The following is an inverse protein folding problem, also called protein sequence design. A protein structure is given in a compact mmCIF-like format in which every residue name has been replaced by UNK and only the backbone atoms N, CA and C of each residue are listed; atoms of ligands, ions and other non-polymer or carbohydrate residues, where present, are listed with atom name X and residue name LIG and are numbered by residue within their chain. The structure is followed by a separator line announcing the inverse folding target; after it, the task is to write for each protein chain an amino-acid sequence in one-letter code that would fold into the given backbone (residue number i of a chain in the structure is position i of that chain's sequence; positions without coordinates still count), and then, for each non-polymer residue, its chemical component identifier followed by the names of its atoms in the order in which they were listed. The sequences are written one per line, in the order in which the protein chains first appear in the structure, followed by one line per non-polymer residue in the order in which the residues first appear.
data_IF_730010043397
#
_entry.id   IF_730010043397
#
_cell.length_a   1.000
_cell.length_b   1.000
_cell.length_c   1.000
_cell.angle_alpha   90.00
_cell.angle_beta   90.00
_cell.angle_gamma   90.00
#
_symmetry.space_group_name_H-M   'P 1'
#
loop_
_entity.id
_entity.type
_entity.pdbx_description
1 polymer ?
#
# COMPACT_ATOMS: atom_id res chain seq x y z
N UNK A 1 76.26 41.47 -19.81
CA UNK A 1 75.62 42.80 -19.75
C UNK A 1 74.39 42.51 -19.63
N UNK A 2 73.30 42.66 -18.28
CA UNK A 2 72.04 42.27 -18.60
C UNK A 2 71.11 42.67 -19.61
N UNK A 3 69.88 41.57 -19.87
CA UNK A 3 68.66 41.77 -18.80
C UNK A 3 67.78 40.10 -19.24
N UNK A 4 67.75 39.37 -18.32
CA UNK A 4 66.81 38.35 -18.26
C UNK A 4 65.66 38.59 -16.88
N UNK A 5 64.74 38.21 -17.03
CA UNK A 5 63.51 38.52 -15.42
C UNK A 5 62.37 38.97 -15.39
N UNK A 6 61.77 38.60 -16.77
CA UNK A 6 60.23 38.88 -16.40
C UNK A 6 59.21 38.03 -17.25
N UNK A 7 59.38 36.59 -17.44
CA UNK A 7 58.58 35.59 -17.69
C UNK A 7 59.10 34.61 -16.57
N UNK A 8 59.53 33.97 -15.89
CA UNK A 8 59.99 32.63 -15.11
C UNK A 8 59.08 33.20 -13.62
N UNK A 9 58.95 34.33 -13.38
CA UNK A 9 57.83 35.15 -12.46
C UNK A 9 56.19 34.82 -12.71
N UNK A 10 55.71 34.73 -13.56
CA UNK A 10 54.04 34.17 -13.35
C UNK A 10 53.83 32.77 -13.63
N UNK A 11 54.89 31.61 -13.92
CA UNK A 11 54.63 30.04 -13.81
C UNK A 11 54.56 29.82 -12.73
N UNK A 12 55.71 30.49 -11.68
CA UNK A 12 55.63 29.74 -10.47
C UNK A 12 54.41 30.02 -9.43
N UNK A 13 53.50 31.55 -9.55
CA UNK A 13 52.59 31.28 -9.00
C UNK A 13 51.05 30.84 -9.47
N UNK A 14 51.16 30.33 -10.63
CA UNK A 14 49.90 29.67 -10.68
C UNK A 14 49.98 28.07 -10.62
N UNK A 15 51.33 27.39 -10.51
CA UNK A 15 51.67 26.40 -9.99
C UNK A 15 51.79 26.05 -8.14
N UNK A 16 52.15 27.24 -7.47
CA UNK A 16 51.42 27.23 -6.21
C UNK A 16 50.58 27.12 -5.97
N UNK A 17 49.54 28.06 -6.14
CA UNK A 17 48.62 27.99 -6.21
C UNK A 17 47.02 26.70 -6.69
N UNK A 18 47.96 26.13 -7.20
CA UNK A 18 47.22 24.93 -7.62
C UNK A 18 47.98 24.03 -6.63
N UNK A 19 48.65 23.79 -6.08
CA UNK A 19 49.36 22.72 -5.32
C UNK A 19 48.36 22.69 -4.23
N UNK A 20 48.20 24.15 -3.56
CA UNK A 20 47.37 24.35 -2.72
C UNK A 20 46.02 24.01 -2.43
N UNK A 21 45.49 23.90 -3.82
CA UNK A 21 43.83 22.85 -3.73
C UNK A 21 43.75 21.95 -3.69
N UNK A 22 44.67 21.35 -4.01
CA UNK A 22 44.50 19.41 -3.76
C UNK A 22 44.68 19.41 -1.80
N UNK A 23 45.15 20.26 -1.37
CA UNK A 23 44.88 20.12 0.49
C UNK A 23 43.53 20.31 0.98
N UNK A 24 42.82 20.56 0.65
CA UNK A 24 41.06 20.60 1.36
C UNK A 24 40.81 19.51 2.35
N UNK A 25 40.70 19.38 3.26
CA UNK A 25 40.54 17.97 4.46
C UNK A 25 39.32 16.98 3.88
N UNK A 26 39.65 15.96 3.39
CA UNK A 26 38.71 14.73 3.58
C UNK A 26 38.09 15.29 4.67
N UNK A 27 37.18 15.69 4.59
CA UNK A 27 36.19 16.40 5.88
C UNK A 27 35.08 14.89 6.14
N UNK A 28 35.68 14.02 7.11
CA UNK A 28 34.70 12.93 7.84
C UNK A 28 33.84 12.91 7.21
N UNK A 29 33.62 11.68 5.61
CA UNK A 29 32.93 10.80 6.41
C UNK A 29 33.13 9.77 6.91
N UNK A 30 32.85 10.36 8.22
CA UNK A 30 32.63 9.26 9.98
C UNK A 30 31.55 8.23 9.38
N UNK A 31 32.39 7.23 8.23
CA UNK A 31 31.60 5.94 8.37
C UNK A 31 31.59 5.68 9.91
N UNK A 32 30.21 5.76 10.29
CA UNK A 32 29.76 4.97 11.52
C UNK A 32 30.11 3.82 10.90
N UNK A 33 31.18 3.20 11.03
CA UNK A 33 31.97 1.93 11.32
C UNK A 33 30.48 1.73 12.35
N UNK A 34 29.87 0.38 11.54
CA UNK A 34 28.77 -0.43 12.90
C UNK A 34 29.74 -0.98 13.49
N UNK A 35 29.81 -0.86 14.96
CA UNK A 35 30.55 -2.00 15.70
C UNK A 35 30.83 -3.44 15.26
N UNK A 36 31.52 -4.09 14.88
CA UNK A 36 31.63 -5.05 14.16
C UNK A 36 30.97 -6.11 15.33
N UNK A 37 30.28 -6.37 16.33
CA UNK A 37 29.17 -6.97 16.66
C UNK A 37 28.63 -7.86 16.05
N UNK A 38 28.32 -8.62 15.52
CA UNK A 38 27.19 -9.29 15.21
C UNK A 38 25.77 -8.83 15.39
N UNK A 39 24.59 -9.71 14.55
CA UNK A 39 23.62 -8.89 14.77
C UNK A 39 22.49 -9.39 16.19
N UNK A 40 22.46 -9.15 17.35
CA UNK A 40 22.50 -9.67 18.34
C UNK A 40 21.05 -10.20 18.62
N UNK A 41 21.36 -11.51 19.39
CA UNK A 41 20.17 -12.49 19.36
C UNK A 41 19.49 -12.73 21.00
N UNK A 42 18.64 -13.23 20.71
CA UNK A 42 17.63 -12.78 21.93
C UNK A 42 18.33 -14.02 23.01
N UNK A 43 19.02 -15.50 22.22
CA UNK A 43 19.67 -16.24 23.18
C UNK A 43 20.53 -15.73 24.27
N UNK A 44 21.15 -14.14 23.74
CA UNK A 44 21.82 -13.70 24.55
C UNK A 44 21.01 -13.19 26.04
N UNK A 45 20.04 -13.09 26.12
CA UNK A 45 19.23 -12.66 27.03
C UNK A 45 18.67 -11.21 26.68
N UNK A 46 17.75 -10.20 27.26
CA UNK A 46 17.41 -8.83 27.08
C UNK A 46 18.39 -7.92 26.60
N UNK A 47 17.88 -6.88 25.73
CA UNK A 47 18.72 -6.13 25.28
C UNK A 47 18.82 -4.82 26.53
N UNK A 48 19.48 -3.98 26.49
CA UNK A 48 19.58 -2.48 27.20
C UNK A 48 18.45 -1.81 26.62
N UNK A 49 17.44 -1.30 26.98
CA UNK A 49 16.47 -0.44 26.12
C UNK A 49 17.38 1.06 25.49
N UNK A 50 16.95 0.70 24.01
CA UNK A 50 17.68 2.14 23.04
C UNK A 50 16.92 3.24 23.07
N UNK A 51 16.52 4.52 22.59
CA UNK A 51 15.60 5.33 22.66
C UNK A 51 16.38 6.56 21.16
N UNK A 52 15.79 6.54 20.02
CA UNK A 52 16.59 7.38 19.04
C UNK A 52 15.95 8.55 19.26
N UNK A 53 17.13 9.89 19.68
CA UNK A 53 16.07 11.15 19.97
C UNK A 53 15.73 11.34 18.55
N UNK A 54 14.39 12.05 18.87
CA UNK A 54 13.61 12.52 18.06
C UNK A 54 14.37 13.90 17.02
N UNK A 55 14.05 14.07 15.57
CA UNK A 55 15.43 14.64 15.14
C UNK A 55 14.06 15.83 14.69
N UNK A 56 14.19 16.98 15.34
CA UNK A 56 13.50 18.58 14.94
C UNK A 56 13.32 18.64 13.50
N UNK A 57 14.30 18.53 12.89
CA UNK A 57 14.72 18.79 11.07
C UNK A 57 13.52 18.05 10.50
N UNK A 58 12.48 17.17 10.85
CA UNK A 58 11.59 16.56 10.01
C UNK A 58 10.51 16.98 10.12
N UNK A 59 9.47 17.12 8.61
CA UNK A 59 8.93 17.68 8.87
C UNK A 59 7.51 17.12 9.53
N UNK A 60 6.70 17.85 9.92
CA UNK A 60 5.35 17.03 10.68
C UNK A 60 4.65 16.95 9.75
N UNK A 61 3.99 16.33 10.53
CA UNK A 61 2.43 15.33 9.96
C UNK A 61 2.64 14.38 8.31
N UNK A 62 1.60 14.41 7.89
CA UNK A 62 1.56 13.40 6.64
C UNK A 62 0.53 13.86 5.78
N UNK A 63 0.65 14.55 4.32
CA UNK A 63 -0.55 15.24 3.55
C UNK A 63 -1.13 13.86 3.02
N UNK A 64 -2.62 13.76 3.16
CA UNK A 64 -3.57 12.59 2.78
C UNK A 64 -3.35 12.73 0.57
N UNK A 65 -3.24 11.80 0.33
CA UNK A 65 -3.26 11.85 -1.24
C UNK A 65 -4.98 12.00 -1.33
N UNK A 66 -4.61 12.89 -2.57
CA UNK A 66 -6.23 13.32 -2.88
C UNK A 66 -6.55 12.36 -3.75
N UNK A 67 -7.82 12.14 -3.60
CA UNK A 67 -8.51 11.35 -4.50
C UNK A 67 -8.68 11.13 -5.87
N UNK A 68 -8.47 12.58 -6.05
CA UNK A 68 -7.55 12.40 -7.91
C UNK A 68 -6.45 12.45 -8.20
N UNK A 69 -5.72 11.75 -7.51
CA UNK A 69 -4.59 11.37 -7.76
C UNK A 69 -5.08 10.01 -8.97
N UNK A 70 -3.98 9.93 -9.97
CA UNK A 70 -4.45 8.91 -10.64
C UNK A 70 -4.71 7.42 -10.72
N UNK A 71 -4.20 7.29 -9.29
CA UNK A 71 -3.51 5.88 -8.65
C UNK A 71 -5.28 4.95 -8.06
N UNK A 72 -5.76 6.01 -7.31
CA UNK A 72 -7.32 6.38 -6.39
C UNK A 72 -8.16 6.20 -7.95
N UNK A 73 -7.85 6.55 -8.69
CA UNK A 73 -9.17 6.90 -9.88
C UNK A 73 -9.94 5.53 -10.11
N UNK A 74 -10.93 5.40 -10.16
CA UNK A 74 -11.98 4.50 -10.44
C UNK A 74 -12.13 4.05 -11.77
N UNK A 75 -12.10 2.30 -11.94
CA UNK A 75 -11.66 2.09 -13.63
C UNK A 75 -13.08 2.62 -14.49
N UNK A 76 -12.15 3.01 -15.91
CA UNK A 76 -12.49 3.96 -17.34
C UNK A 76 -14.14 2.96 -17.44
N UNK A 77 -14.48 1.85 -17.31
CA UNK A 77 -15.62 1.22 -17.50
C UNK A 77 -15.95 -0.17 -16.88
N UNK A 78 -16.66 0.17 -15.39
CA UNK A 78 -17.23 -0.98 -15.40
C UNK A 78 -18.46 -1.67 -16.16
N UNK A 79 -18.50 -3.20 -15.83
CA UNK A 79 -17.90 -3.67 -14.56
C UNK A 79 -17.02 -4.14 -14.43
N UNK A 80 -15.91 -3.65 -15.07
CA UNK A 80 -14.45 -3.99 -14.57
C UNK A 80 -14.11 -3.83 -13.32
N UNK A 81 -13.64 -5.43 -12.31
CA UNK A 81 -13.24 -5.53 -11.57
C UNK A 81 -11.76 -4.74 -10.94
N UNK A 82 -11.98 -3.85 -9.79
CA UNK A 82 -10.83 -3.21 -8.98
C UNK A 82 -10.65 -3.88 -7.92
N UNK A 83 -9.66 -2.90 -7.09
CA UNK A 83 -9.69 -3.14 -5.63
C UNK A 83 -9.69 -4.46 -5.21
N UNK A 84 -8.59 -5.28 -6.06
CA UNK A 84 -8.25 -7.04 -6.56
C UNK A 84 -7.35 -6.77 -5.38
N UNK A 85 -7.60 -7.81 -4.28
CA UNK A 85 -7.14 -8.21 -3.07
C UNK A 85 -7.52 -9.78 -2.56
N UNK A 86 -6.07 -10.34 -2.15
CA UNK A 86 -5.89 -11.70 -1.59
C UNK A 86 -5.69 -11.77 -0.14
N UNK A 87 -6.35 -12.37 0.09
CA UNK A 87 -6.13 -13.36 1.80
C UNK A 87 -5.97 -15.02 1.93
N UNK A 88 -5.09 -15.03 2.67
CA UNK A 88 -4.66 -16.34 3.06
C UNK A 88 -6.16 -16.82 3.96
N UNK A 89 -6.15 -18.57 3.71
CA UNK A 89 -7.07 -19.55 4.60
C UNK A 89 -6.68 -19.66 5.67
N UNK A 90 -7.35 -20.26 6.63
CA UNK A 90 -6.34 -20.88 7.78
C UNK A 90 -5.75 -21.96 7.03
N UNK A 91 -5.92 -22.72 6.03
CA UNK A 91 -5.30 -23.76 5.53
C UNK A 91 -4.14 -23.21 3.74
N UNK A 92 -3.20 -23.38 4.08
CA UNK A 92 -1.87 -23.61 2.60
C UNK A 92 -2.87 -24.10 1.83
N UNK A 93 -3.80 -24.62 1.63
CA UNK A 93 -4.60 -25.35 0.80
C UNK A 93 -5.57 -24.08 -0.31
N UNK A 94 -5.91 -22.89 0.18
CA UNK A 94 -7.23 -22.18 0.00
C UNK A 94 -6.81 -20.86 0.08
N UNK A 95 -7.51 -20.22 -0.36
CA UNK A 95 -7.16 -18.60 -0.69
C UNK A 95 -8.35 -18.17 -1.25
N UNK A 96 -8.52 -16.49 -0.59
CA UNK A 96 -9.61 -15.67 -1.10
C UNK A 96 -9.05 -14.79 -2.10
N UNK A 97 -10.01 -14.66 -2.98
CA UNK A 97 -9.64 -13.50 -4.05
C UNK A 97 -11.02 -12.39 -3.59
N UNK A 98 -10.56 -11.37 -3.51
CA UNK A 98 -12.10 -10.50 -3.38
C UNK A 98 -11.66 -9.34 -4.31
N UNK A 99 -12.45 -8.40 -4.61
CA UNK A 99 -12.57 -7.40 -5.78
C UNK A 99 -14.27 -6.23 -5.07
N UNK A 100 -13.96 -5.88 -6.31
CA UNK A 100 -15.36 -4.62 -6.47
C UNK A 100 -15.68 -4.73 -7.76
N UNK A 101 -16.89 -4.69 -8.17
CA UNK A 101 -17.86 -4.34 -9.65
C UNK A 101 -18.42 -3.18 -8.83
N UNK A 102 -18.93 -2.39 -10.29
CA UNK A 102 -19.65 -0.91 -10.22
C UNK A 102 -19.14 -0.11 -9.45
N UNK A 103 -19.77 1.19 -9.48
CA UNK A 103 -19.83 2.18 -8.81
C UNK A 103 -20.30 2.98 -7.24
N UNK A 104 -18.94 2.99 -6.35
CA UNK A 104 -19.93 2.87 -5.47
C UNK A 104 -20.45 4.84 -5.14
N UNK A 105 -21.76 4.86 -4.80
CA UNK A 105 -22.46 6.33 -4.47
C UNK A 105 -22.61 7.16 -3.28
N UNK A 106 -22.25 8.26 -3.40
CA UNK A 106 -22.40 9.30 -2.48
C UNK A 106 -23.52 10.33 -2.24
N UNK A 107 -24.28 10.71 -1.26
CA UNK A 107 -25.22 11.55 -1.95
C UNK A 107 -26.38 11.41 -0.20
N UNK A 108 -27.47 12.28 -0.20
CA UNK A 108 -28.87 12.54 0.36
C UNK A 108 -29.62 10.81 0.24
N UNK A 109 -29.61 10.67 -1.51
CA UNK A 109 -30.68 9.50 -1.48
C UNK A 109 -29.75 8.72 -2.67
N UNK A 110 -29.86 7.41 -1.94
CA UNK A 110 -28.90 6.22 -2.60
C UNK A 110 -29.66 4.63 -3.22
N UNK A 111 -29.46 4.31 -4.02
CA UNK A 111 -30.33 3.27 -4.53
C UNK A 111 -28.57 2.35 -4.57
N UNK A 112 -28.69 1.15 -3.52
CA UNK A 112 -27.36 0.36 -3.50
C UNK A 112 -27.62 -0.78 -4.75
N UNK A 113 -26.38 -1.20 -5.20
CA UNK A 113 -26.53 -2.32 -6.20
C UNK A 113 -27.33 -3.25 -6.03
N UNK A 114 -27.72 -4.21 -7.20
CA UNK A 114 -27.76 -5.50 -6.79
C UNK A 114 -26.70 -6.37 -7.01
N UNK A 115 -26.33 -6.93 -5.87
CA UNK A 115 -25.34 -7.74 -5.62
C UNK A 115 -25.61 -9.47 -6.63
N UNK A 116 -26.91 -9.57 -6.76
CA UNK A 116 -27.25 -10.56 -7.61
C UNK A 116 -27.37 -10.39 -8.91
N UNK A 117 -26.70 -9.34 -9.76
CA UNK A 117 -26.44 -8.68 -10.72
C UNK A 117 -25.27 -8.98 -11.54
N UNK A 118 -24.30 -9.54 -11.07
CA UNK A 118 -23.13 -9.84 -11.25
C UNK A 118 -22.52 -10.78 -10.77
N UNK A 119 -21.98 -12.07 -11.15
CA UNK A 119 -21.54 -12.96 -10.95
C UNK A 119 -19.80 -12.67 -10.36
N UNK A 120 -19.56 -13.68 -9.24
CA UNK A 120 -18.32 -13.63 -8.70
C UNK A 120 -18.12 -15.01 -8.85
N UNK A 121 -16.89 -14.84 -10.39
CA UNK A 121 -16.04 -16.04 -10.64
C UNK A 121 -14.58 -15.48 -10.43
N UNK A 122 -13.79 -16.48 -10.11
CA UNK A 122 -12.30 -16.63 -10.33
C UNK A 122 -12.10 -18.08 -11.06
N UNK A 123 -11.98 -17.63 -12.81
CA UNK A 123 -10.68 -18.54 -13.27
C UNK A 123 -9.82 -18.25 -13.16
N UNK A 124 -8.88 -19.95 -12.64
CA UNK A 124 -7.21 -20.02 -12.23
C UNK A 124 -6.81 -21.26 -12.65
N UNK A 125 -5.19 -21.56 -13.06
CA UNK A 125 -4.66 -22.23 -13.13
C UNK A 125 -2.74 -22.11 -12.89
N UNK A 126 -2.51 -23.14 -13.29
CA UNK A 126 -0.92 -23.21 -12.54
C UNK A 126 -0.24 -23.06 -13.78
N UNK A 127 -0.49 -22.97 -14.84
CA UNK A 127 -0.10 -22.05 -16.30
C UNK A 127 -0.90 -20.69 -16.93
N UNK A 128 0.33 -19.39 -17.01
CA UNK A 128 -0.67 -18.35 -17.60
C UNK A 128 -1.09 -18.50 -19.11
N UNK A 129 -2.48 -18.07 -19.22
CA UNK A 129 -3.03 -17.96 -19.67
C UNK A 129 -3.88 -19.77 -20.01
N UNK A 130 -3.71 -20.57 -19.35
CA UNK A 130 -4.57 -21.47 -18.89
C UNK A 130 -5.24 -21.89 -17.47
N UNK A 131 -6.52 -21.16 -17.91
CA UNK A 131 -7.33 -21.11 -16.79
C UNK A 131 -8.30 -22.54 -16.81
N UNK A 132 -8.54 -23.63 -16.20
CA UNK A 132 -8.70 -24.57 -16.30
C UNK A 132 -9.89 -24.76 -15.72
N UNK A 133 -9.90 -24.19 -14.16
CA UNK A 133 -10.78 -24.29 -13.16
C UNK A 133 -11.46 -22.91 -12.90
N UNK A 134 -12.71 -23.08 -12.32
CA UNK A 134 -13.63 -21.68 -12.16
C UNK A 134 -13.70 -22.43 -10.66
N UNK A 135 -14.09 -20.99 -9.91
CA UNK A 135 -14.49 -21.21 -8.35
C UNK A 135 -15.41 -20.12 -8.56
N UNK A 136 -16.45 -20.00 -7.89
CA UNK A 136 -18.10 -19.13 -7.68
C UNK A 136 -17.74 -18.82 -5.99
N UNK A 137 -18.43 -17.38 -5.74
CA UNK A 137 -18.26 -17.11 -4.46
C UNK A 137 -19.87 -16.42 -4.19
N UNK A 138 -19.45 -15.38 -3.19
CA UNK A 138 -21.07 -14.66 -2.90
C UNK A 138 -20.25 -13.01 -3.30
N UNK A 139 -21.76 -11.92 -3.41
CA UNK A 139 -21.48 -11.11 -3.56
C UNK A 139 -22.41 -10.06 -2.45
N UNK A 140 -21.94 -9.09 -1.58
CA UNK A 140 -22.42 -7.97 -1.06
C UNK A 140 -22.81 -6.39 -1.66
N UNK A 141 -23.21 -5.92 -0.76
CA UNK A 141 -23.26 -3.94 -0.81
C UNK A 141 -23.27 -3.89 0.74
N UNK A 142 -22.63 -2.76 1.04
CA UNK A 142 -22.90 -2.13 1.99
C UNK A 142 -23.15 -0.78 2.55
N UNK A 143 -23.74 -0.18 3.33
CA UNK A 143 -24.15 1.23 3.66
C UNK A 143 -23.80 2.14 4.44
N UNK A 144 -23.07 3.39 4.35
CA UNK A 144 -22.80 3.72 5.73
C UNK A 144 -24.15 5.20 5.54
N UNK A 145 -24.94 4.95 6.89
CA UNK A 145 -26.03 5.80 6.41
C UNK A 145 -26.18 6.99 7.93
N UNK A 146 -26.48 8.19 7.65
CA UNK A 146 -26.24 9.20 8.96
C UNK A 146 -27.65 9.51 8.46
N UNK A 147 -28.60 9.34 9.93
CA UNK A 147 -29.97 9.93 9.18
C UNK A 147 -29.30 11.53 10.18
N UNK A 148 -28.64 12.42 9.96
CA UNK A 148 -28.72 13.52 10.21
C UNK A 148 -28.77 14.83 9.28
N UNK A 149 -29.53 15.76 9.42
CA UNK A 149 -29.43 16.90 8.20
C UNK A 149 -28.28 17.02 7.82
N UNK A 150 -27.87 17.36 6.33
CA UNK A 150 -26.57 17.75 5.86
C UNK A 150 -24.87 16.86 5.70
N UNK A 151 -25.38 15.74 6.66
CA UNK A 151 -24.27 14.64 6.15
C UNK A 151 -24.58 13.77 4.89
N UNK A 152 -24.09 13.22 4.23
CA UNK A 152 -23.77 12.26 3.37
C UNK A 152 -23.85 10.95 3.57
N UNK A 153 -24.70 10.16 2.78
CA UNK A 153 -24.90 8.64 2.80
C UNK A 153 -24.04 8.22 1.88
N UNK A 154 -23.15 7.21 1.64
CA UNK A 154 -22.44 6.37 0.92
C UNK A 154 -23.34 4.62 0.79
N UNK A 155 -22.93 4.35 -0.19
CA UNK A 155 -23.17 2.79 -0.56
C UNK A 155 -22.05 2.35 -1.40
N UNK A 156 -21.76 1.00 -1.22
CA UNK A 156 -20.49 0.54 -1.93
C UNK A 156 -20.66 0.19 -3.45
N UNK A 157 -19.81 -0.17 -3.88
CA UNK A 157 -19.78 -1.50 -5.30
C UNK A 157 -20.23 -3.10 -4.78
N UNK A 158 -20.61 -4.07 -5.53
CA UNK A 158 -20.97 -4.77 -5.20
C UNK A 158 -19.48 -5.20 -5.15
N UNK A 159 -19.15 -5.83 -3.88
CA UNK A 159 -18.12 -6.23 -2.74
C UNK A 159 -18.18 -7.66 -3.42
N UNK A 160 -17.30 -8.47 -3.90
CA UNK A 160 -16.86 -9.95 -4.65
C UNK A 160 -15.87 -10.78 -2.98
N UNK A 161 -16.44 -12.17 -2.82
CA UNK A 161 -15.94 -12.91 -2.18
C UNK A 161 -15.47 -14.41 -2.80
N UNK A 162 -14.33 -15.01 -3.33
CA UNK A 162 -14.65 -16.30 -3.76
C UNK A 162 -13.12 -16.89 -3.11
N UNK A 163 -13.32 -17.63 -2.67
CA UNK A 163 -12.73 -19.46 -2.17
C UNK A 163 -12.22 -19.96 -2.98
N UNK A 164 -10.80 -20.18 -3.38
CA UNK A 164 -10.27 -21.42 -3.84
C UNK A 164 -9.70 -22.24 -2.73
N UNK A 165 -10.22 -23.27 -3.33
CA UNK A 165 -9.78 -24.64 -2.29
C UNK A 165 -9.07 -26.16 -2.58
N UNK A 166 -8.44 -26.40 -2.71
CA UNK A 166 -7.80 -27.90 -3.09
C UNK A 166 -6.31 -27.11 -4.08
N UNK A 167 -5.76 -26.14 -3.49
CA UNK A 167 -4.52 -25.69 -4.01
C UNK A 167 -3.48 -26.13 -3.45
N UNK A 168 -2.73 -26.58 -4.53
CA UNK A 168 -0.90 -26.96 -4.09
C UNK A 168 -0.34 -25.93 -3.02
N UNK A 169 0.63 -26.55 -1.86
CA UNK A 169 0.85 -25.37 -1.24
C UNK A 169 2.35 -25.23 -1.94
N UNK A 170 3.10 -24.08 -1.97
CA UNK A 170 4.11 -23.38 -2.37
C UNK A 170 3.98 -23.77 -3.54
N UNK A 171 2.89 -23.07 -4.21
CA UNK A 171 2.93 -23.47 -5.86
C UNK A 171 1.93 -21.87 -6.74
N UNK A 172 2.64 -21.10 -7.59
CA UNK A 172 1.87 -20.51 -8.24
C UNK A 172 1.01 -20.50 -9.17
N UNK A 173 -0.29 -19.46 -8.84
CA UNK A 173 -1.58 -20.00 -9.44
C UNK A 173 -1.68 -18.43 -10.31
N UNK A 174 -2.08 -18.64 -11.49
CA UNK A 174 -2.50 -17.31 -12.32
C UNK A 174 -4.05 -17.84 -12.44
N UNK A 175 -4.44 -16.36 -12.37
CA UNK A 175 -6.06 -16.07 -12.49
C UNK A 175 -6.46 -14.55 -12.80
N UNK A 176 -7.82 -14.70 -12.61
CA UNK A 176 -8.81 -13.85 -13.40
C UNK A 176 -10.04 -13.79 -12.75
N UNK A 177 -10.71 -12.68 -12.26
CA UNK A 177 -11.96 -12.83 -11.48
C UNK A 177 -12.93 -11.86 -12.05
N UNK A 178 -14.11 -12.22 -11.93
CA UNK A 178 -14.96 -10.97 -12.20
C UNK A 178 -16.60 -12.05 -12.67
N UNK A 179 -16.59 -11.55 -13.48
CA UNK A 179 -17.92 -12.00 -14.59
C UNK A 179 -17.91 -12.17 -15.91
N UNK A 180 -17.52 -13.83 -16.00
CA UNK A 180 -17.22 -14.11 -17.71
C UNK A 180 -19.06 -13.89 -18.82
N UNK A 181 -19.51 -13.46 -18.41
CA UNK A 181 -21.09 -13.61 -18.67
C UNK A 181 -21.02 -12.31 -19.97
N UNK A 182 -20.33 -11.16 -19.18
CA UNK A 182 -20.47 -9.63 -19.44
C UNK A 182 -19.50 -9.93 -20.70
N UNK A 183 -20.02 -8.66 -21.35
CA UNK A 183 -18.69 -8.35 -22.99
C UNK A 183 -17.28 -7.75 -22.07
N UNK A 184 -16.61 -6.96 -23.00
CA UNK A 184 -15.48 -6.85 -22.71
C UNK A 184 -15.29 -5.92 -21.48
N UNK A 185 -14.79 -6.47 -20.21
CA UNK A 185 -14.28 -5.75 -19.44
C UNK A 185 -15.04 -6.65 -18.48
N UNK A 186 -15.99 -7.58 -18.26
CA UNK A 186 -16.19 -8.75 -17.33
C UNK A 186 -15.47 -9.15 -16.67
N UNK A 187 -14.15 -9.75 -17.17
CA UNK A 187 -12.95 -10.19 -16.06
C UNK A 187 -11.85 -9.31 -15.81
N UNK A 188 -11.56 -9.38 -15.25
CA UNK A 188 -10.10 -8.90 -14.99
C UNK A 188 -8.82 -8.94 -16.11
N UNK A 189 -7.41 -8.15 -15.67
CA UNK A 189 -6.38 -8.54 -16.48
C UNK A 189 -5.89 -9.94 -15.50
N UNK A 190 -5.31 -10.83 -16.38
CA UNK A 190 -4.66 -11.64 -15.61
C UNK A 190 -3.45 -11.38 -14.38
N UNK A 191 -3.48 -11.90 -13.52
CA UNK A 191 -2.73 -12.15 -12.07
C UNK A 191 -1.85 -13.27 -11.47
N UNK A 192 -1.24 -13.56 -11.04
CA UNK A 192 -0.81 -14.17 -9.73
C UNK A 192 -0.38 -14.25 -8.62
N UNK A 193 -0.26 -15.25 -8.03
CA UNK A 193 0.09 -15.72 -6.63
C UNK A 193 0.61 -16.66 -6.24
N UNK A 194 0.99 -16.92 -5.26
CA UNK A 194 2.13 -17.77 -4.69
C UNK A 194 1.46 -18.65 -3.48
N UNK A 195 0.41 -19.54 -3.25
CA UNK A 195 0.11 -19.97 -2.03
C UNK A 195 1.25 -20.58 -0.66
N UNK A 196 0.95 -20.28 0.34
CA UNK A 196 2.09 -20.73 1.42
C UNK A 196 2.69 -21.75 1.50
N UNK A 197 3.69 -22.63 2.11
CA UNK A 197 4.67 -23.57 2.13
C UNK A 197 3.38 -24.30 3.30
N UNK A 198 3.03 -25.69 3.10
CA UNK A 198 2.77 -26.88 4.42
C UNK A 198 3.33 -26.25 5.42
N UNK A 199 2.06 -26.16 6.20
CA UNK A 199 3.07 -27.02 8.01
C UNK A 199 4.50 -27.71 8.34
N UNK A 200 5.03 -27.34 8.57
CA UNK A 200 6.25 -27.91 8.43
C UNK A 200 7.28 -27.18 9.46
N UNK A 201 8.34 -27.93 10.33
CA UNK A 201 9.06 -27.49 11.23
C UNK A 201 9.97 -26.56 10.86
N UNK A 202 10.19 -26.18 9.26
CA UNK A 202 11.63 -26.24 8.22
C UNK A 202 10.67 -25.38 7.36
N UNK A 203 9.75 -25.69 7.27
CA UNK A 203 8.84 -24.63 6.22
C UNK A 203 8.14 -23.28 6.20
N UNK A 204 9.06 -21.76 6.14
CA UNK A 204 8.02 -20.54 6.59
C UNK A 204 7.60 -19.99 5.21
N UNK A 205 6.65 -18.74 5.02
CA UNK A 205 6.77 -17.63 4.52
C UNK A 205 8.28 -17.17 4.57
N UNK A 206 8.72 -17.07 3.29
CA UNK A 206 10.34 -16.32 3.47
C UNK A 206 10.54 -14.49 3.72
N UNK A 207 9.33 -14.45 3.98
CA UNK A 207 9.30 -12.91 4.41
C UNK A 207 7.72 -12.67 4.94
N UNK A 208 7.64 -11.87 6.13
CA UNK A 208 6.60 -11.66 6.63
C UNK A 208 6.03 -10.14 6.79
N UNK A 209 5.86 -9.25 6.18
CA UNK A 209 5.68 -8.04 6.49
C UNK A 209 4.47 -7.49 7.31
N UNK A 210 5.25 -6.70 8.22
CA UNK A 210 3.86 -6.08 9.31
C UNK A 210 3.84 -4.83 9.51
N UNK A 211 2.51 -4.44 9.13
CA UNK A 211 2.60 -2.98 8.94
C UNK A 211 1.19 -2.07 9.51
N UNK A 212 1.05 -1.84 10.33
CA UNK A 212 -0.69 -1.13 11.11
C UNK A 212 -0.28 0.65 10.98
N UNK A 213 -1.51 1.24 10.37
CA UNK A 213 -1.83 2.50 10.94
C UNK A 213 -1.13 3.23 9.67
N UNK A 214 -2.16 2.96 8.46
CA UNK A 214 -1.08 3.08 6.97
C UNK A 214 -1.80 3.79 6.96
N UNK A 215 -2.91 4.51 6.88
CA UNK A 215 -3.43 5.37 6.22
C UNK A 215 -3.70 5.54 4.74
N UNK A 216 -4.08 6.71 4.17
CA UNK A 216 -3.31 7.01 2.50
C UNK A 216 -2.83 8.40 2.28
N UNK A 217 -1.87 8.58 2.83
CA UNK A 217 -1.06 9.88 2.70
C UNK A 217 0.07 9.45 2.33
N UNK A 218 1.18 10.96 1.66
CA UNK A 218 2.46 10.21 1.17
C UNK A 218 3.41 9.79 1.49
N UNK A 219 3.19 9.41 3.03
CA UNK A 219 4.13 8.64 3.90
C UNK A 219 3.64 7.03 3.60
N UNK A 220 2.54 7.19 3.66
CA UNK A 220 1.92 5.73 3.20
C UNK A 220 2.28 5.31 1.95
N UNK A 221 2.52 5.63 0.70
CA UNK A 221 3.50 5.58 -0.45
C UNK A 221 4.32 5.55 -0.23
N UNK A 222 5.10 5.72 0.84
CA UNK A 222 6.80 5.40 0.79
C UNK A 222 6.47 4.19 1.85
N UNK A 223 5.70 3.47 2.52
CA UNK A 223 5.72 2.55 3.80
C UNK A 223 5.39 1.29 2.50
N UNK A 224 4.39 1.32 1.39
CA UNK A 224 4.05 0.24 0.64
C UNK A 224 5.05 0.66 -0.22
N UNK A 225 5.61 1.39 -1.04
CA UNK A 225 7.48 1.21 -2.03
C UNK A 225 8.22 0.14 -1.10
N UNK A 226 8.60 0.63 0.22
CA UNK A 226 9.49 -0.08 0.94
C UNK A 226 8.79 -1.88 1.30
N UNK A 227 7.30 -1.79 1.38
CA UNK A 227 7.39 -2.98 1.36
C UNK A 227 7.10 -3.44 -0.22
N UNK A 228 6.85 -3.30 -0.90
CA UNK A 228 6.86 -3.70 -2.28
C UNK A 228 8.21 -4.12 -2.70
N UNK A 229 9.20 -3.24 -2.32
CA UNK A 229 11.07 -3.46 -2.65
C UNK A 229 11.60 -5.00 -1.93
N UNK A 230 10.30 -5.01 -0.91
CA UNK A 230 11.34 -6.02 0.11
C UNK A 230 10.43 -7.60 -0.03
N UNK A 231 9.35 -7.83 -1.23
CA UNK A 231 8.33 -8.62 -1.85
C UNK A 231 8.51 -9.60 -0.99
N UNK A 232 7.29 -9.29 0.10
CA UNK A 232 6.93 -10.40 0.91
C UNK A 232 5.91 -11.48 0.56
N UNK A 233 6.14 -12.25 1.26
CA UNK A 233 5.35 -13.75 1.17
C UNK A 233 3.83 -13.47 1.80
N UNK A 234 3.70 -12.42 2.50
CA UNK A 234 2.04 -12.30 3.21
C UNK A 234 2.86 -10.84 3.80
N UNK A 235 1.55 -10.16 3.99
CA UNK A 235 1.48 -8.65 4.44
C UNK A 235 0.92 -9.04 6.34
N UNK A 236 0.96 -8.86 7.13
CA UNK A 236 0.26 -8.57 8.65
C UNK A 236 -0.21 -7.18 8.46
N UNK A 237 -1.34 -6.58 8.10
CA UNK A 237 -2.00 -5.43 8.72
C UNK A 237 -2.45 -5.43 9.63
N UNK A 238 -1.92 -4.29 10.95
CA UNK A 238 -2.75 -4.95 12.08
C UNK A 238 -3.45 -3.31 12.51
N UNK A 239 -4.36 -3.32 11.74
CA UNK A 239 -5.29 -2.56 12.03
C UNK A 239 -5.61 -0.61 11.78
N UNK A 240 -6.18 0.30 11.81
CA UNK A 240 -6.36 1.23 11.45
C UNK A 240 -5.67 1.68 9.96
N UNK A 241 -6.98 1.20 8.81
CA UNK A 241 -6.81 0.98 7.41
C UNK A 241 -6.20 2.44 6.81
N UNK A 242 -7.89 3.19 6.42
CA UNK A 242 -7.99 4.34 5.54
C UNK A 242 -8.19 5.67 5.89
N UNK A 243 -8.56 5.32 7.61
CA UNK A 243 -8.21 6.69 8.60
C UNK A 243 -10.02 7.48 7.61
N UNK A 244 -10.78 6.78 7.03
CA UNK A 244 -11.78 7.86 6.63
C UNK A 244 -12.47 8.26 7.76
N UNK A 245 -12.29 7.74 8.90
CA UNK A 245 -12.84 8.65 9.88
C UNK A 245 -12.15 9.90 10.44
N UNK A 246 -11.38 10.33 9.93
CA UNK A 246 -10.95 11.66 9.84
C UNK A 246 -11.79 12.91 8.92
N UNK A 247 -12.60 12.49 8.31
CA UNK A 247 -12.90 13.22 7.46
C UNK A 247 -14.86 13.49 7.87
N UNK A 248 -15.16 14.65 7.27
CA UNK A 248 -16.69 15.09 7.28
C UNK A 248 -17.26 14.07 5.97
N UNK A 249 -18.65 13.92 6.31
CA UNK A 249 -19.15 12.93 5.17
C UNK A 249 -19.59 13.40 3.79
N UNK A 250 -18.81 15.23 3.67
CA UNK A 250 -19.03 15.49 2.81
C UNK A 250 -17.44 15.83 1.89
N UNK A 251 -16.76 14.97 2.65
CA UNK A 251 -15.19 15.05 2.31
C UNK A 251 -14.50 16.21 2.45
N UNK A 252 -13.30 16.50 1.39
CA UNK A 252 -12.81 17.91 1.52
C UNK A 252 -11.04 17.27 2.22
N UNK A 253 -10.43 18.05 3.23
CA UNK A 253 -9.38 17.90 3.78
C UNK A 253 -9.38 16.84 5.35
N UNK A 254 -8.93 15.76 5.32
CA UNK A 254 -8.79 15.16 6.72
C UNK A 254 -8.02 15.54 7.62
N UNK A 255 -8.38 15.41 8.72
CA UNK A 255 -7.86 16.16 10.36
C UNK A 255 -7.32 15.10 11.16
N UNK A 256 -6.31 15.66 11.63
CA UNK A 256 -5.53 14.56 12.45
C UNK A 256 -6.49 14.20 13.74
N UNK A 257 -7.12 15.19 14.01
CA UNK A 257 -8.39 14.78 15.36
C UNK A 257 -9.42 15.37 14.65
N UNK A 258 -10.24 14.59 15.21
CA UNK A 258 -11.60 14.75 14.33
C UNK A 258 -12.69 15.60 15.31
N UNK A 259 -12.43 14.93 16.82
CA UNK A 259 -13.09 15.90 17.76
C UNK A 259 -12.34 17.10 17.95
N UNK A 260 -11.23 17.59 17.55
CA UNK A 260 -10.93 18.48 17.81
C UNK A 260 -11.23 19.47 16.97
N UNK A 261 -11.20 19.39 15.81
CA UNK A 261 -11.45 20.10 14.33
C UNK A 261 -13.16 19.97 14.59
N UNK A 262 -13.90 19.13 14.45
CA UNK A 262 -15.57 19.26 14.26
C UNK A 262 -15.98 18.78 15.74
N UNK A 263 -15.84 19.64 16.68
CA UNK A 263 -16.48 19.66 18.11
C UNK A 263 -18.12 19.57 17.93
N UNK A 264 -19.01 20.49 17.12
CA UNK A 264 -20.15 20.42 17.05
C UNK A 264 -20.97 18.95 15.73
N UNK A 265 -19.81 18.08 15.56
CA UNK A 265 -20.35 17.22 14.73
C UNK A 265 -21.29 16.75 15.23
N UNK A 266 -22.32 15.88 14.64
CA UNK A 266 -23.60 15.10 15.59
C UNK A 266 -23.05 13.86 15.81
N UNK A 267 -22.19 13.22 15.15
CA UNK A 267 -21.68 11.85 15.19
C UNK A 267 -20.24 11.81 14.71
N UNK A 268 -19.49 10.64 15.30
CA UNK A 268 -18.00 10.33 14.17
C UNK A 268 -18.49 10.42 13.24
N UNK A 269 -18.55 11.35 12.37
CA UNK A 269 -18.99 10.83 10.58
C UNK A 269 -17.65 10.05 9.66
N UNK A 270 -17.33 9.67 8.67
CA UNK A 270 -16.73 8.71 8.10
C UNK A 270 -16.64 9.60 6.24
N UNK A 271 -16.05 9.62 5.61
CA UNK A 271 -16.07 9.53 4.20
C UNK A 271 -15.52 8.73 3.51
N UNK A 272 -16.52 7.11 2.99
CA UNK A 272 -16.19 6.11 2.83
C UNK A 272 -15.27 6.05 1.29
N UNK A 273 -15.54 7.13 0.44
CA UNK A 273 -14.85 7.14 -0.91
C UNK A 273 -12.86 6.87 -0.41
N UNK A 274 -12.28 7.49 1.12
CA UNK A 274 -11.02 6.87 1.42
C UNK A 274 -11.02 5.13 1.50
N UNK A 275 -11.78 4.60 1.74
CA UNK A 275 -11.33 3.37 1.63
C UNK A 275 -12.02 3.11 0.57
N UNK A 276 -12.13 3.40 -0.68
CA UNK A 276 -12.28 3.20 -2.02
C UNK A 276 -10.76 3.41 -3.05
N UNK A 277 -10.64 4.77 -1.95
CA UNK A 277 -9.03 5.10 -3.05
C UNK A 277 -7.92 3.95 -2.34
N UNK A 278 -8.16 4.09 -1.28
CA UNK A 278 -7.00 3.36 -0.43
C UNK A 278 -6.79 1.72 -0.56
N UNK A 279 -7.64 1.04 -1.46
CA UNK A 279 -7.60 -0.60 -2.07
C UNK A 279 -7.65 -0.50 -3.35
N UNK A 280 -7.49 0.90 -4.16
CA UNK A 280 -7.08 0.87 -5.66
C UNK A 280 -5.59 0.95 -5.83
#
# INVERSE_FOLDING_TARGET
MASGSTHARHLYHHCLLQLLLLLLPCQQFASHLVDGGGIPTTLDGPFTPVTRAFDRSLRQGSADVPLSDPRLAPRARPPCPEQITLAASAEPTSLWVSWVTGRAQVGTHLTPLDPAAVRSEVWYGERAGHHLRVATGSAEVYSQLYPYPGLLNYTSGVIHHVRLVNLTPSTRYYYRCGDSSLPEGGLSDERSFRTLPAPAPDAYPRRVAVVGDLGLTGNSTSTVDHLAKNDPSLILMVGDMAYANQYLTTGGTGVSCFSCSFPDAPIRESYQPRWDGWAR
#
